data_IF_386101746453
#
_entry.id   IF_386101746453
#
_cell.length_a   1.000
_cell.length_b   1.000
_cell.length_c   1.000
_cell.angle_alpha   90.00
_cell.angle_beta   90.00
_cell.angle_gamma   90.00
#
_symmetry.space_group_name_H-M   'P 1'
#
loop_
_entity.id
_entity.type
_entity.pdbx_description
1 polymer ?
#
# COMPACT_ATOMS: atom_id res chain seq x y z
N UNK A 1 5.42 -9.33 -8.10
CA UNK A 1 5.90 -7.96 -7.77
C UNK A 1 6.38 -6.83 -8.36
N UNK A 2 6.86 -7.29 -9.85
CA UNK A 2 7.38 -6.60 -10.56
C UNK A 2 6.13 -6.11 -11.58
N UNK A 3 4.97 -7.13 -11.80
CA UNK A 3 3.64 -7.14 -12.94
C UNK A 3 2.77 -5.96 -12.26
N UNK A 4 2.58 -6.46 -10.52
CA UNK A 4 1.91 -4.91 -9.45
C UNK A 4 2.69 -3.57 -9.72
N UNK A 5 3.68 -3.05 -9.97
CA UNK A 5 4.44 -2.18 -10.09
C UNK A 5 4.07 -1.51 -11.35
N UNK A 6 4.07 -2.20 -12.60
CA UNK A 6 3.66 -1.71 -14.25
C UNK A 6 2.49 -1.62 -14.22
N UNK A 7 1.44 -2.07 -13.57
CA UNK A 7 -0.11 -2.04 -13.25
C UNK A 7 -0.12 -0.54 -12.92
N UNK A 8 0.26 -0.63 -11.51
CA UNK A 8 0.29 0.77 -10.68
C UNK A 8 0.74 1.73 -11.68
N UNK A 9 1.78 1.89 -11.76
CA UNK A 9 2.56 3.05 -12.85
C UNK A 9 1.66 3.19 -14.09
N UNK A 10 0.85 2.34 -14.41
CA UNK A 10 -0.37 2.51 -16.11
C UNK A 10 -1.37 3.20 -15.13
N UNK A 11 -1.65 2.68 -14.00
CA UNK A 11 -2.88 3.34 -13.46
C UNK A 11 -2.47 4.78 -13.05
N UNK A 12 -1.30 4.93 -12.20
CA UNK A 12 -0.75 6.66 -11.70
C UNK A 12 -0.96 7.48 -12.85
N UNK A 13 0.27 7.03 -14.30
CA UNK A 13 0.04 8.12 -15.29
C UNK A 13 -1.19 8.43 -16.06
N UNK A 14 -2.15 7.37 -15.86
CA UNK A 14 -3.66 7.41 -16.39
C UNK A 14 -4.59 8.50 -15.20
N UNK A 15 -4.84 8.33 -13.78
CA UNK A 15 -5.19 9.00 -13.00
C UNK A 15 -4.84 10.33 -12.91
N UNK A 16 -3.52 10.50 -12.42
CA UNK A 16 -2.62 11.36 -11.77
C UNK A 16 -1.99 12.09 -12.82
N UNK A 17 -1.77 11.67 -13.70
CA UNK A 17 -0.71 12.95 -14.92
C UNK A 17 0.03 13.99 -14.66
N UNK A 18 1.24 13.78 -14.55
CA UNK A 18 2.60 14.79 -14.15
C UNK A 18 2.20 14.82 -12.97
N UNK A 19 1.69 14.34 -11.97
CA UNK A 19 2.07 14.28 -10.63
C UNK A 19 2.44 13.26 -9.77
N UNK A 20 3.48 13.79 -9.48
CA UNK A 20 5.04 13.43 -8.32
C UNK A 20 4.59 12.15 -7.63
N UNK A 21 4.59 11.05 -7.33
CA UNK A 21 4.68 9.87 -6.05
C UNK A 21 5.16 9.32 -5.33
N UNK A 22 5.24 9.14 -4.22
CA UNK A 22 5.80 8.52 -3.38
C UNK A 22 6.06 7.66 -3.14
N UNK A 23 6.67 5.94 -3.41
CA UNK A 23 6.46 4.78 -3.14
C UNK A 23 6.73 4.32 -1.66
N UNK A 24 5.68 3.84 -0.96
CA UNK A 24 6.22 2.94 0.28
C UNK A 24 5.53 1.47 0.06
N UNK A 25 6.47 0.51 0.21
CA UNK A 25 6.45 -0.48 0.66
C UNK A 25 7.50 -1.54 1.54
N UNK A 26 7.33 -2.45 1.81
CA UNK A 26 7.76 -3.57 2.80
C UNK A 26 9.17 -4.12 2.48
N UNK A 27 10.19 -4.23 3.20
CA UNK A 27 11.68 -4.93 2.90
C UNK A 27 11.52 -6.38 2.27
N UNK A 28 10.36 -7.03 2.69
CA UNK A 28 9.83 -8.49 2.09
C UNK A 28 10.96 -8.58 0.76
N UNK A 29 11.89 -10.01 0.64
CA UNK A 29 12.64 -10.14 -0.15
C UNK A 29 12.01 -10.04 -1.88
N UNK A 30 11.05 -10.57 -2.10
CA UNK A 30 10.37 -9.84 -3.14
C UNK A 30 10.31 -8.58 -3.96
N UNK A 31 10.41 -7.33 -2.95
CA UNK A 31 10.18 -6.19 -2.76
C UNK A 31 11.59 -5.47 -3.13
N UNK A 32 12.67 -6.37 -2.80
CA UNK A 32 14.12 -5.98 -2.55
C UNK A 32 14.63 -6.53 -3.52
N UNK A 33 13.97 -7.70 -4.37
CA UNK A 33 15.08 -8.09 -4.69
C UNK A 33 15.89 -7.71 -6.41
N UNK A 34 16.97 -7.94 -7.05
CA UNK A 34 17.49 -7.29 -8.04
C UNK A 34 16.57 -6.86 -9.41
N UNK A 35 15.55 -7.44 -9.33
CA UNK A 35 14.66 -8.09 -10.62
C UNK A 35 13.60 -6.79 -10.67
N UNK A 36 13.38 -6.28 -9.23
CA UNK A 36 12.44 -5.47 -8.70
C UNK A 36 13.01 -3.81 -8.82
N UNK A 37 14.05 -4.08 -8.17
CA UNK A 37 15.16 -2.73 -8.48
C UNK A 37 14.67 -2.12 -9.70
N UNK A 38 15.62 -2.81 -10.41
CA UNK A 38 15.41 -2.97 -12.06
C UNK A 38 14.19 -2.45 -12.93
N UNK A 39 13.31 -3.09 -12.35
CA UNK A 39 12.07 -2.86 -12.53
C UNK A 39 11.36 -1.39 -12.09
N UNK A 40 11.42 -0.64 -10.94
CA UNK A 40 11.54 0.27 -10.54
C UNK A 40 11.67 1.25 -10.94
N UNK A 41 13.39 1.29 -11.32
CA UNK A 41 13.86 2.51 -11.73
C UNK A 41 13.38 2.81 -13.75
N UNK A 42 13.65 1.34 -14.16
CA UNK A 42 12.77 1.79 -15.61
C UNK A 42 11.47 2.16 -15.62
N UNK A 43 10.18 2.07 -14.60
CA UNK A 43 8.81 2.30 -14.33
C UNK A 43 9.26 4.04 -13.92
N UNK A 44 10.39 4.82 -13.50
CA UNK A 44 10.14 5.84 -13.14
C UNK A 44 9.57 6.20 -11.92
N UNK A 45 9.89 5.13 -11.43
CA UNK A 45 9.48 5.21 -9.28
C UNK A 45 10.74 5.65 -8.87
N UNK A 46 11.14 7.41 -8.78
CA UNK A 46 12.32 8.13 -8.28
C UNK A 46 12.53 7.98 -6.98
N UNK A 47 10.83 8.13 -6.34
CA UNK A 47 11.13 8.60 -5.03
C UNK A 47 10.55 6.86 -4.60
N UNK A 48 11.56 6.35 -3.40
CA UNK A 48 11.01 5.25 -2.91
C UNK A 48 11.27 5.25 -1.22
N UNK A 49 10.20 5.64 -0.38
CA UNK A 49 10.62 5.77 0.73
C UNK A 49 11.02 4.50 1.66
N UNK A 50 12.40 5.10 2.22
CA UNK A 50 12.30 4.01 2.70
C UNK A 50 12.34 2.88 4.16
N UNK A 51 11.78 1.71 4.64
CA UNK A 51 10.83 1.54 5.46
C UNK A 51 11.72 0.70 6.18
N UNK A 52 11.60 0.97 7.88
CA UNK A 52 12.99 0.49 8.72
C UNK A 52 12.28 -1.74 8.67
N UNK A 53 13.23 -2.36 9.15
CA UNK A 53 12.43 -3.65 9.09
C UNK A 53 11.69 -3.96 10.48
N UNK A 54 10.77 -5.25 10.16
CA UNK A 54 9.91 -5.09 11.05
C UNK A 54 8.79 -4.34 11.60
N UNK A 55 8.65 -3.10 10.94
CA UNK A 55 8.23 -2.25 11.27
C UNK A 55 6.91 -1.97 10.89
N UNK A 56 6.09 -3.18 11.17
CA UNK A 56 4.78 -3.03 11.02
C UNK A 56 3.40 -1.71 10.92
N UNK A 57 3.73 -1.60 12.18
CA UNK A 57 3.29 0.36 12.77
C UNK A 57 3.80 1.10 11.76
N UNK A 58 4.79 0.93 10.94
CA UNK A 58 4.96 1.98 9.87
C UNK A 58 4.74 1.54 8.43
N UNK A 59 3.82 0.61 8.46
CA UNK A 59 3.14 0.67 7.39
C UNK A 59 1.72 0.89 7.30
N UNK A 60 1.11 1.94 6.68
CA UNK A 60 -0.56 2.00 6.43
C UNK A 60 -1.37 1.22 6.33
N UNK A 61 -0.78 -0.17 5.23
CA UNK A 61 -1.98 -1.00 5.22
C UNK A 61 -2.05 -1.89 6.44
N UNK A 62 -1.29 -2.17 7.04
CA UNK A 62 -0.86 -3.34 8.22
C UNK A 62 -1.73 -2.64 9.43
N UNK A 63 -1.33 -1.01 9.96
CA UNK A 63 -2.07 -0.64 10.84
C UNK A 63 -3.23 -0.40 10.82
N UNK A 64 -3.78 0.51 9.81
CA UNK A 64 -4.94 0.83 9.31
C UNK A 64 -5.56 0.09 8.28
N UNK A 65 -5.38 -0.57 7.40
CA UNK A 65 -6.14 -0.69 6.01
C UNK A 65 -7.02 -2.49 6.16
N UNK A 66 -5.77 -3.08 6.68
CA UNK A 66 -5.86 -4.63 6.72
C UNK A 66 -6.90 -4.89 7.86
N UNK A 67 -6.71 -3.91 9.19
CA UNK A 67 -7.16 -4.66 10.35
C UNK A 67 -8.61 -3.88 10.15
N UNK A 68 -9.11 -2.99 9.24
CA UNK A 68 -10.91 -2.86 9.25
C UNK A 68 -11.32 -3.65 7.95
N UNK A 69 -10.45 -4.03 7.16
CA UNK A 69 -10.76 -4.56 6.16
C UNK A 69 -11.22 -6.44 6.74
N UNK A 70 -10.34 -6.99 7.61
CA UNK A 70 -10.35 -7.85 8.31
C UNK A 70 -11.60 -7.75 9.25
N UNK A 71 -12.14 -7.10 9.80
CA UNK A 71 -13.31 -6.51 10.22
C UNK A 71 -14.37 -6.74 9.35
N UNK A 72 -14.34 -6.19 7.87
CA UNK A 72 -16.00 -6.36 7.00
C UNK A 72 -15.73 -8.00 6.69
N UNK A 73 -14.76 -8.59 6.38
CA UNK A 73 -14.70 -9.98 6.03
C UNK A 73 -14.95 -11.13 7.16
N UNK A 74 -14.84 -10.98 8.58
CA UNK A 74 -14.83 -11.66 9.38
C UNK A 74 -16.27 -11.91 9.72
N UNK A 75 -16.56 -13.80 9.67
CA UNK A 75 -17.58 -14.25 10.16
C UNK A 75 -18.31 -14.55 8.40
N UNK A 76 -17.79 -13.71 7.64
CA UNK A 76 -18.52 -14.32 6.25
C UNK A 76 -17.83 -15.31 5.57
N UNK A 77 -18.35 -16.36 4.81
CA UNK A 77 -17.89 -17.21 4.30
C UNK A 77 -18.13 -17.06 2.61
N UNK A 78 -17.24 -17.56 2.00
CA UNK A 78 -17.19 -17.27 0.36
C UNK A 78 -17.07 -18.43 -0.40
N UNK A 79 -17.65 -18.50 -1.56
CA UNK A 79 -17.65 -20.16 -1.91
C UNK A 79 -16.53 -20.31 -2.89
N UNK A 80 -15.73 -19.27 -3.46
CA UNK A 80 -14.38 -19.02 -4.13
C UNK A 80 -13.71 -17.86 -4.05
N UNK A 81 -12.44 -17.85 -4.27
CA UNK A 81 -11.40 -16.32 -3.83
C UNK A 81 -11.95 -15.45 -5.17
N UNK A 82 -12.34 -15.91 -6.05
CA UNK A 82 -13.49 -14.59 -6.88
C UNK A 82 -14.32 -13.91 -5.94
N UNK A 83 -15.16 -14.74 -5.36
CA UNK A 83 -16.34 -14.07 -4.31
C UNK A 83 -15.53 -13.10 -3.49
N UNK A 84 -14.39 -13.48 -2.43
CA UNK A 84 -13.69 -12.47 -2.10
C UNK A 84 -13.02 -11.66 -2.75
N UNK A 85 -12.41 -11.51 -3.80
CA UNK A 85 -12.00 -10.65 -4.65
C UNK A 85 -13.13 -9.48 -5.00
N UNK A 86 -14.51 -9.70 -5.67
CA UNK A 86 -15.21 -8.73 -6.04
C UNK A 86 -15.56 -8.29 -4.50
N UNK A 87 -15.91 -8.75 -3.15
CA UNK A 87 -16.32 -7.96 -1.81
C UNK A 87 -15.40 -7.20 -1.49
N UNK A 88 -13.99 -7.79 -1.68
CA UNK A 88 -12.58 -6.69 -1.22
C UNK A 88 -13.01 -5.29 -2.12
N UNK A 89 -13.02 -5.52 -3.49
CA UNK A 89 -13.18 -4.11 -4.42
C UNK A 89 -14.38 -3.69 -4.09
N UNK A 90 -15.38 -4.58 -4.10
CA UNK A 90 -16.69 -3.24 -3.49
C UNK A 90 -16.30 -2.45 -2.12
N UNK A 91 -15.93 -3.41 -1.54
CA UNK A 91 -15.70 -2.52 0.01
C UNK A 91 -14.80 -1.82 -0.01
N UNK A 92 -13.70 -1.61 -0.59
CA UNK A 92 -12.42 -0.80 -1.36
C UNK A 92 -13.20 0.46 -2.41
N UNK A 93 -14.29 0.40 -3.13
CA UNK A 93 -14.97 1.45 -3.40
C UNK A 93 -15.64 2.39 -2.90
N UNK A 94 -16.02 1.90 -2.20
CA UNK A 94 -17.13 2.57 -1.16
C UNK A 94 -16.28 3.51 0.23
N UNK A 95 -15.22 3.29 -0.19
CA UNK A 95 -14.24 4.34 1.16
C UNK A 95 -14.01 5.54 0.52
N UNK A 96 -14.62 6.57 1.38
CA UNK A 96 -14.25 8.15 1.03
C UNK A 96 -12.73 8.42 0.37
N UNK A 97 -12.36 9.31 0.58
CA UNK A 97 -11.01 10.11 -0.04
C UNK A 97 -10.57 10.36 1.74
N UNK A 98 -11.74 10.71 2.50
CA UNK A 98 -11.33 10.85 3.39
C UNK A 98 -10.71 9.74 4.50
N UNK A 99 -11.29 8.67 4.42
CA UNK A 99 -11.08 7.16 4.99
C UNK A 99 -9.41 6.96 4.39
N UNK A 100 -9.18 7.35 3.59
CA UNK A 100 -7.48 7.06 2.82
C UNK A 100 -6.61 8.16 3.95
N UNK A 101 -7.15 9.29 3.40
CA UNK A 101 -6.60 10.61 3.83
C UNK A 101 -6.11 10.05 5.21
N UNK A 102 -7.10 9.60 6.43
CA UNK A 102 -7.05 9.30 7.82
C UNK A 102 -6.25 8.58 7.91
N UNK A 103 -5.76 7.41 7.27
CA UNK A 103 -4.54 6.61 7.66
C UNK A 103 -3.32 6.71 7.32
N UNK A 104 -3.51 7.67 5.98
CA UNK A 104 -1.90 8.88 5.76
C UNK A 104 -1.72 9.36 6.44
N UNK A 105 -2.28 10.50 7.26
CA UNK A 105 -2.43 11.25 8.23
C UNK A 105 -1.39 10.36 9.91
N UNK A 106 -1.81 9.47 10.12
CA UNK A 106 -1.62 8.11 10.76
C UNK A 106 -0.63 8.11 10.60
N UNK A 107 0.31 7.84 9.71
CA UNK A 107 1.44 7.34 9.22
C UNK A 107 2.49 8.94 9.66
N UNK A 108 2.14 10.01 9.30
CA UNK A 108 2.40 11.12 9.58
C UNK A 108 2.85 11.39 11.25
N UNK A 109 1.61 11.14 12.06
CA UNK A 109 1.98 11.06 13.25
C UNK A 109 3.07 9.87 13.74
N UNK A 110 2.92 8.69 13.48
CA UNK A 110 3.92 7.63 13.84
C UNK A 110 5.20 7.72 13.55
N UNK A 111 5.07 8.35 12.29
CA UNK A 111 7.08 8.44 11.61
C UNK A 111 7.32 9.58 12.92
N UNK A 112 6.46 10.65 13.56
CA UNK A 112 7.20 11.38 14.46
C UNK A 112 7.43 11.27 15.67
N UNK A 113 6.62 9.78 16.26
CA UNK A 113 6.75 9.19 17.66
C UNK A 113 7.76 8.36 17.18
N UNK A 114 7.78 7.64 16.24
CA UNK A 114 9.19 6.68 16.20
C UNK A 114 10.54 7.61 16.14
N UNK A 115 10.87 8.63 15.16
CA UNK A 115 11.66 9.36 15.25
C UNK A 115 12.25 10.30 16.60
N UNK A 116 11.39 10.05 17.93
CA UNK A 116 11.81 10.38 19.07
C UNK A 116 12.02 8.93 19.96
N UNK A 117 12.68 7.98 19.34
CA UNK A 117 12.97 6.82 19.87
C UNK A 117 15.08 7.01 19.57
N UNK A 118 15.45 8.18 19.30
CA UNK A 118 16.91 8.02 18.66
C UNK A 118 17.72 9.02 20.07
#
# INVERSE_FOLDING_TARGET
YVETMKKLRARLLRVRPGKHAVLQHDNARPHTSRQTAAALERLNFDDILAHPPYSPDLAPCDFFLFPKLKEHLKGNRYASDEDVAADVRTWLREKSSDFFFDGMQQLVRRWRVCGTWR
#
